data_IF_762631044366
#
_entry.id   IF_762631044366
#
_cell.length_a   1.000
_cell.length_b   1.000
_cell.length_c   1.000
_cell.angle_alpha   90.00
_cell.angle_beta   90.00
_cell.angle_gamma   90.00
#
_symmetry.space_group_name_H-M   'P 1'
#
loop_
_entity.id
_entity.type
_entity.pdbx_description
1 polymer ?
#
# COMPACT_ATOMS: atom_id res chain seq x y z
N UNK A 1 12.81 26.51 5.49
CA UNK A 1 11.41 25.87 5.70
C UNK A 1 11.29 24.60 4.90
N UNK A 2 11.46 23.69 5.63
CA UNK A 2 10.99 21.95 4.85
C UNK A 2 9.89 22.28 4.13
N UNK A 3 10.27 22.00 2.99
CA UNK A 3 9.60 21.63 1.97
C UNK A 3 8.02 20.35 1.95
N UNK A 4 6.71 20.78 2.51
CA UNK A 4 6.17 19.76 2.35
C UNK A 4 5.74 18.99 1.20
N UNK A 5 5.72 17.75 2.00
CA UNK A 5 6.42 16.44 0.75
C UNK A 5 4.84 16.65 -0.42
N UNK A 6 5.37 15.99 -1.64
CA UNK A 6 4.16 15.72 -2.48
C UNK A 6 3.79 14.24 -2.72
N UNK A 7 2.78 14.27 -2.16
CA UNK A 7 2.14 13.13 -1.96
C UNK A 7 1.00 11.89 -3.24
N UNK A 8 1.62 11.06 -3.64
CA UNK A 8 1.04 10.05 -4.36
C UNK A 8 0.58 8.84 -4.37
N UNK A 9 -0.78 8.87 -4.27
CA UNK A 9 -2.00 7.96 -4.43
C UNK A 9 -1.80 7.17 -5.53
N UNK A 10 -1.40 5.75 -5.67
CA UNK A 10 -1.68 4.93 -6.66
C UNK A 10 -2.48 3.40 -6.19
N UNK A 11 -3.39 3.42 -7.01
CA UNK A 11 -4.35 2.14 -6.78
C UNK A 11 -5.01 1.15 -8.05
N UNK A 12 -5.37 0.05 -7.43
CA UNK A 12 -5.44 -0.77 -9.21
C UNK A 12 -5.77 -2.25 -8.64
N UNK A 13 -6.37 -2.68 -9.12
CA UNK A 13 -6.86 -4.26 -8.90
C UNK A 13 -5.61 -5.17 -8.83
N UNK A 14 -5.67 -6.44 -7.87
CA UNK A 14 -4.59 -7.59 -8.51
C UNK A 14 -4.12 -7.84 -9.67
N UNK A 15 -3.19 -8.30 -10.43
CA UNK A 15 -2.94 -8.34 -11.61
C UNK A 15 -2.97 -7.43 -12.60
N UNK A 16 -3.28 -5.83 -12.55
CA UNK A 16 -3.40 -4.82 -13.35
C UNK A 16 -2.26 -4.34 -13.70
N UNK A 17 -1.32 -4.89 -13.04
CA UNK A 17 0.53 -4.33 -13.75
C UNK A 17 0.68 -3.13 -12.57
N UNK A 18 0.73 -3.16 -11.56
CA UNK A 18 0.58 -1.85 -10.46
C UNK A 18 1.98 -1.86 -10.16
N UNK A 19 2.54 -3.36 -9.81
CA UNK A 19 3.98 -3.38 -8.93
C UNK A 19 4.77 -3.32 -10.23
N UNK A 20 4.56 -3.43 -11.32
CA UNK A 20 5.50 -3.08 -13.04
C UNK A 20 5.78 -1.61 -13.27
N UNK A 21 3.99 -1.03 -12.99
CA UNK A 21 4.19 0.22 -13.03
C UNK A 21 4.78 1.28 -11.76
N UNK A 22 5.03 0.56 -10.45
CA UNK A 22 5.77 1.02 -9.26
C UNK A 22 7.09 1.23 -9.27
N UNK A 23 7.74 -0.21 -9.64
CA UNK A 23 9.39 -0.33 -9.69
C UNK A 23 9.78 0.16 -11.10
N UNK A 24 9.07 0.68 -12.07
CA UNK A 24 9.14 1.11 -13.28
C UNK A 24 9.67 3.42 -12.65
N UNK A 25 8.64 3.59 -11.72
CA UNK A 25 8.29 5.10 -11.34
C UNK A 25 9.33 5.04 -9.85
N UNK A 26 9.41 4.02 -9.21
CA UNK A 26 10.48 4.26 -8.64
C UNK A 26 11.88 4.11 -8.83
N UNK A 27 12.46 3.51 -9.82
CA UNK A 27 13.63 3.50 -10.47
C UNK A 27 14.26 4.69 -10.65
N UNK A 28 13.46 5.78 -10.76
CA UNK A 28 13.66 7.17 -11.43
C UNK A 28 14.33 8.14 -10.16
N UNK A 29 13.99 7.49 -8.62
CA UNK A 29 14.25 8.39 -7.84
C UNK A 29 15.38 7.57 -6.60
N UNK A 30 16.21 7.99 -6.57
CA UNK A 30 16.88 7.92 -5.45
C UNK A 30 16.34 7.75 -4.06
N UNK A 31 16.99 6.40 -3.21
CA UNK A 31 16.59 6.12 -1.47
C UNK A 31 15.82 7.21 -0.46
N UNK A 32 16.62 8.32 -1.37
CA UNK A 32 16.23 9.80 -0.08
C UNK A 32 14.92 10.75 -0.94
N UNK A 33 14.91 10.55 -2.11
CA UNK A 33 13.97 11.50 -2.64
C UNK A 33 12.69 10.82 -2.61
N UNK A 34 12.13 9.53 -2.17
CA UNK A 34 11.04 8.41 -2.43
C UNK A 34 10.72 8.17 -1.07
N UNK A 35 9.73 8.02 -0.63
CA UNK A 35 9.42 6.85 0.17
C UNK A 35 7.81 6.33 0.03
N UNK A 36 8.89 4.99 -0.15
CA UNK A 36 6.88 4.10 -0.28
C UNK A 36 6.75 3.49 0.63
N UNK A 37 5.35 3.50 0.67
CA UNK A 37 4.49 3.18 2.15
C UNK A 37 3.23 1.87 1.34
N UNK A 38 3.65 1.14 1.44
CA UNK A 38 2.94 -0.07 0.90
C UNK A 38 1.83 -0.45 1.87
N UNK A 39 0.21 -0.31 1.48
CA UNK A 39 -1.09 -0.68 2.13
C UNK A 39 -0.50 -2.27 2.24
N UNK A 40 0.05 -2.95 2.00
CA UNK A 40 0.08 -4.61 1.83
C UNK A 40 0.53 -4.91 3.44
N UNK A 41 1.31 -3.94 4.15
CA UNK A 41 1.47 -4.00 5.45
C UNK A 41 0.94 -3.18 6.67
N UNK A 42 -0.25 -3.44 6.16
CA UNK A 42 -1.67 -2.49 6.85
C UNK A 42 -2.92 -3.63 6.91
N UNK A 43 -2.43 -4.83 6.62
CA UNK A 43 -3.63 -5.63 6.50
C UNK A 43 -3.42 -5.68 8.17
N UNK A 44 -4.87 -6.16 8.86
CA UNK A 44 -5.34 -6.98 10.13
C UNK A 44 -4.68 -8.22 10.10
N UNK A 45 -4.64 -8.89 11.42
CA UNK A 45 -4.33 -10.33 11.42
C UNK A 45 -5.23 -11.12 11.03
N UNK A 46 -4.48 -12.27 10.21
CA UNK A 46 -5.42 -13.47 9.70
C UNK A 46 -6.84 -13.52 10.54
N UNK A 47 -6.51 -13.52 11.65
CA UNK A 47 -7.52 -14.27 12.88
C UNK A 47 -8.88 -13.00 12.52
N UNK A 48 -8.34 -12.16 12.51
CA UNK A 48 -9.61 -10.87 12.19
C UNK A 48 -10.11 -10.33 10.48
N UNK A 49 -9.77 -11.23 10.11
CA UNK A 49 -9.58 -11.18 8.25
C UNK A 49 -11.35 -11.41 8.07
N UNK A 50 -12.36 -11.10 7.50
CA UNK A 50 -13.28 -11.10 6.85
C UNK A 50 -13.19 -13.10 5.80
N UNK A 51 -14.32 -13.57 6.52
CA UNK A 51 -14.71 -14.89 6.22
C UNK A 51 -15.76 -15.08 5.11
N UNK A 52 -15.08 -15.33 3.86
CA UNK A 52 -16.59 -15.73 3.03
C UNK A 52 -17.61 -17.27 3.45
N UNK A 53 -18.75 -17.23 2.79
CA UNK A 53 -19.59 -18.32 2.61
C UNK A 53 -19.04 -19.59 2.96
N UNK A 54 -17.51 -20.33 2.21
CA UNK A 54 -17.21 -21.23 2.26
C UNK A 54 -16.06 -21.23 3.41
N UNK A 55 -15.66 -20.42 4.31
CA UNK A 55 -14.77 -20.57 5.60
C UNK A 55 -13.49 -19.44 5.18
N UNK A 56 -13.35 -19.35 4.01
CA UNK A 56 -11.71 -18.85 3.80
C UNK A 56 -11.84 -17.48 4.14
N UNK A 57 -10.90 -17.35 4.59
CA UNK A 57 -10.42 -15.70 4.74
C UNK A 57 -10.14 -14.99 3.55
N UNK A 58 -10.84 -13.80 3.37
CA UNK A 58 -10.69 -12.82 2.38
C UNK A 58 -10.22 -11.61 2.89
N UNK A 59 -8.69 -11.26 1.91
CA UNK A 59 -7.77 -10.12 2.13
C UNK A 59 -8.53 -8.91 1.16
N UNK A 60 -9.31 -9.59 0.13
CA UNK A 60 -10.17 -8.57 -0.99
C UNK A 60 -10.65 -7.42 -0.81
N UNK A 61 -11.22 -7.54 0.49
CA UNK A 61 -12.12 -6.35 0.93
C UNK A 61 -11.97 -4.95 2.03
N UNK A 62 -12.49 -4.34 1.56
CA UNK A 62 -11.59 -2.57 2.54
C UNK A 62 -11.56 -3.00 4.28
N UNK A 63 -12.43 -4.33 4.76
CA UNK A 63 -12.09 -4.32 6.11
C UNK A 63 -11.36 -4.99 6.71
N UNK A 64 -10.58 -5.73 5.55
CA UNK A 64 -8.99 -6.20 5.98
C UNK A 64 -7.92 -5.56 6.32
N UNK A 65 -8.06 -3.90 6.17
CA UNK A 65 -7.50 -3.37 6.06
C UNK A 65 -7.33 -2.29 7.61
N UNK A 66 -6.35 -1.84 8.18
CA UNK A 66 -6.25 -0.88 8.89
C UNK A 66 -5.92 -0.03 8.86
N UNK A 67 -7.09 0.74 8.18
CA UNK A 67 -6.92 2.55 8.03
C UNK A 67 -6.58 3.29 8.13
N UNK A 68 -6.52 3.13 9.88
CA UNK A 68 -6.27 4.17 11.01
C UNK A 68 -4.40 3.82 10.91
N UNK A 69 -4.00 2.94 10.76
CA UNK A 69 -2.59 2.17 11.17
C UNK A 69 -2.02 3.14 9.81
N UNK A 70 -2.67 2.79 8.30
CA UNK A 70 -1.78 3.38 7.42
C UNK A 70 -1.98 4.65 7.42
N UNK A 71 -3.05 5.52 7.45
CA UNK A 71 -3.22 6.95 7.93
C UNK A 71 -2.12 7.65 8.58
N UNK A 72 -2.29 7.08 9.66
CA UNK A 72 -1.46 7.39 10.67
C UNK A 72 0.18 7.52 10.23
N UNK A 73 0.55 6.80 10.09
CA UNK A 73 1.94 6.16 9.40
C UNK A 73 2.06 7.38 8.41
N UNK A 74 1.01 7.50 7.03
CA UNK A 74 1.12 8.85 6.07
C UNK A 74 1.73 9.68 6.62
N UNK A 75 0.55 10.19 7.58
CA UNK A 75 0.84 11.71 8.48
C UNK A 75 1.93 12.17 9.33
N UNK A 76 2.90 10.70 9.62
CA UNK A 76 4.32 10.87 10.46
C UNK A 76 4.95 11.33 9.26
N UNK A 77 5.37 10.31 8.23
CA UNK A 77 6.14 10.60 7.15
C UNK A 77 5.52 12.12 6.72
N UNK A 78 4.62 12.44 6.14
CA UNK A 78 4.54 13.79 6.10
C UNK A 78 5.06 15.17 6.96
N UNK A 79 4.69 14.78 8.10
CA UNK A 79 5.45 15.33 9.76
C UNK A 79 6.80 15.57 9.38
N UNK A 80 7.55 14.93 8.76
CA UNK A 80 8.92 14.60 8.88
C UNK A 80 9.41 13.57 9.91
N UNK A 81 8.66 12.50 10.31
CA UNK A 81 9.04 11.66 11.46
C UNK A 81 9.31 10.17 10.87
N UNK A 82 10.62 9.37 11.21
CA UNK A 82 10.21 8.28 10.93
C UNK A 82 9.46 7.32 11.32
N UNK A 83 9.24 6.51 10.57
CA UNK A 83 8.41 5.45 11.06
C UNK A 83 8.87 3.89 10.74
N UNK A 84 8.63 2.66 11.94
CA UNK A 84 9.44 1.81 11.89
C UNK A 84 7.96 0.52 12.14
N UNK A 85 8.24 -0.43 11.01
CA UNK A 85 7.00 -1.47 11.25
C UNK A 85 7.26 -3.12 11.04
N UNK A 86 6.73 -3.75 11.17
CA UNK A 86 6.69 -5.02 11.10
C UNK A 86 5.97 -5.30 9.55
N UNK A 87 7.13 -6.29 8.92
CA UNK A 87 6.78 -6.19 7.69
C UNK A 87 5.26 -7.33 7.62
N UNK A 88 4.29 -7.48 7.29
CA UNK A 88 2.86 -8.28 7.47
C UNK A 88 3.47 -9.02 6.34
N UNK A 89 3.60 -10.29 7.05
CA UNK A 89 4.17 -11.25 6.66
C UNK A 89 2.46 -12.57 5.64
N UNK A 90 1.51 -11.77 5.99
CA UNK A 90 0.23 -12.63 5.88
C UNK A 90 0.18 -14.10 6.89
N UNK A 91 0.43 -13.58 7.98
CA UNK A 91 0.37 -15.18 8.96
C UNK A 91 1.32 -16.34 8.31
N UNK A 92 2.05 -15.84 7.02
CA UNK A 92 3.00 -17.08 7.12
C UNK A 92 3.72 -17.86 7.57
N UNK A 93 3.64 -18.66 8.54
CA UNK A 93 4.43 -19.49 9.29
C UNK A 93 6.07 -19.56 9.11
N UNK A 94 6.39 -19.52 7.95
CA UNK A 94 7.09 -20.06 7.35
C UNK A 94 8.15 -18.45 6.85
N UNK A 95 7.37 -17.83 7.01
CA UNK A 95 7.99 -16.23 6.89
C UNK A 95 8.47 -15.36 8.24
N UNK A 96 9.37 -14.77 8.00
CA UNK A 96 10.30 -14.12 8.90
C UNK A 96 9.62 -12.77 8.51
N UNK A 97 8.89 -12.04 9.43
CA UNK A 97 8.75 -10.49 9.08
C UNK A 97 9.72 -9.56 9.49
N UNK A 98 10.52 -8.77 8.46
CA UNK A 98 11.72 -8.10 8.62
C UNK A 98 11.12 -6.51 8.85
N UNK A 99 12.40 -5.68 9.74
CA UNK A 99 11.87 -4.33 10.30
C UNK A 99 11.99 -3.24 8.72
N UNK A 100 10.67 -2.95 8.43
CA UNK A 100 10.78 -1.94 7.46
C UNK A 100 10.65 -0.46 7.87
N UNK A 101 11.57 0.39 7.83
CA UNK A 101 12.04 1.63 8.19
C UNK A 101 11.84 3.06 7.32
N UNK A 102 10.77 3.48 7.28
CA UNK A 102 10.32 4.12 6.21
C UNK A 102 10.78 6.13 6.68
N UNK A 103 11.49 7.08 6.24
CA UNK A 103 11.89 7.85 5.72
C UNK A 103 11.54 8.72 5.31
N UNK A 104 11.14 9.80 6.09
CA UNK A 104 10.95 11.43 5.02
C UNK A 104 11.42 11.31 3.75
N UNK A 105 10.81 11.88 3.04
CA UNK A 105 11.55 12.31 1.65
C UNK A 105 10.46 13.50 0.89
N UNK A 106 10.91 14.15 -0.26
CA UNK A 106 10.15 14.77 -0.50
C UNK A 106 9.03 13.93 -1.62
N UNK A 107 9.02 13.09 -1.69
CA UNK A 107 7.95 12.36 -2.55
C UNK A 107 7.41 11.37 -1.88
N UNK A 108 6.04 11.20 -1.37
CA UNK A 108 5.88 10.14 -0.62
C UNK A 108 4.59 9.57 -1.94
N UNK A 109 5.07 8.39 -1.85
CA UNK A 109 4.30 7.09 -2.29
C UNK A 109 3.39 6.23 -1.74
N UNK A 110 2.05 6.13 -1.66
CA UNK A 110 1.44 5.91 -0.86
C UNK A 110 0.57 4.66 -1.98
N UNK A 111 0.92 3.24 -1.91
CA UNK A 111 0.11 2.41 -2.75
C UNK A 111 -0.73 1.01 -1.95
N UNK A 112 -1.67 0.85 -3.21
CA UNK A 112 -2.39 -0.49 -2.20
C UNK A 112 -3.84 -0.46 -3.19
N UNK A 113 -4.51 -1.66 -3.01
CA UNK A 113 -5.61 -2.03 -3.29
C UNK A 113 -6.92 -0.95 -3.17
N UNK A 114 -6.54 -0.27 -2.04
CA UNK A 114 -7.87 0.40 -1.52
C UNK A 114 -7.20 1.64 -1.24
N UNK A 115 -6.14 2.50 -1.91
CA UNK A 115 -5.92 3.77 -1.49
C UNK A 115 -7.30 4.80 -1.72
N UNK A 116 -7.64 4.64 -2.66
CA UNK A 116 -8.69 5.62 -3.02
C UNK A 116 -9.69 5.42 -2.56
N UNK A 117 -10.29 4.37 -1.63
CA UNK A 117 -11.47 4.08 -1.25
C UNK A 117 -11.65 4.62 -0.16
N UNK A 118 -10.78 4.70 0.87
CA UNK A 118 -11.06 5.42 2.58
C UNK A 118 -10.69 7.10 1.95
N UNK A 119 -11.39 7.67 2.45
CA UNK A 119 -11.37 9.02 2.04
C UNK A 119 -10.66 9.96 2.83
N UNK A 120 -10.71 9.78 4.43
CA UNK A 120 -9.41 10.58 4.92
C UNK A 120 -8.20 10.32 4.10
N UNK A 121 -7.36 8.86 4.22
CA UNK A 121 -6.19 9.54 2.83
C UNK A 121 -6.68 9.95 1.60
N UNK A 122 -7.83 9.65 0.60
CA UNK A 122 -7.39 10.23 -0.31
C UNK A 122 -8.24 11.88 0.04
N UNK A 123 -8.19 12.50 0.27
CA UNK A 123 -7.95 13.72 0.75
C UNK A 123 -6.81 14.49 1.27
N UNK A 124 -5.71 13.64 1.15
CA UNK A 124 -4.26 14.32 1.67
C UNK A 124 -3.57 13.73 0.56
N UNK A 125 -3.64 13.45 -0.33
CA UNK A 125 -3.26 13.04 -1.61
C UNK A 125 -3.15 14.15 -2.84
N UNK A 126 -2.00 14.60 -2.90
CA UNK A 126 -1.65 15.48 -4.14
C UNK A 126 -2.22 15.19 -5.63
N UNK A 127 -1.74 13.87 -5.86
CA UNK A 127 -2.11 13.28 -7.13
C UNK A 127 -2.56 11.57 -6.59
N UNK A 128 -4.01 11.45 -7.69
CA UNK A 128 -4.67 9.58 -7.41
C UNK A 128 -4.40 9.41 -8.70
N UNK A 129 -3.51 8.14 -8.98
CA UNK A 129 -3.35 7.17 -9.84
C UNK A 129 -3.90 5.76 -9.67
N UNK A 130 -4.79 5.80 -10.99
CA UNK A 130 -5.63 4.17 -11.11
C UNK A 130 -5.54 3.43 -12.16
N UNK A 131 -4.19 2.35 -11.92
CA UNK A 131 -4.03 1.75 -12.89
C UNK A 131 -5.44 0.69 -13.10
N UNK A 132 -5.61 0.71 -14.32
CA UNK A 132 -6.77 -0.03 -14.96
C UNK A 132 -5.91 -1.28 -16.06
N UNK A 133 -6.70 -2.63 -15.90
CA UNK A 133 -6.59 -3.41 -16.74
C UNK A 133 -7.65 -3.81 -16.60
N UNK A 134 -8.09 -4.41 -18.35
CA UNK A 134 -9.29 -5.63 -18.51
C UNK A 134 -9.09 -6.98 -17.51
N UNK A 135 -10.61 -6.88 -16.93
CA UNK A 135 -10.34 -8.04 -15.77
C UNK A 135 -9.96 -9.46 -16.63
N UNK A 136 -10.19 -9.83 -18.08
CA UNK A 136 -9.42 -10.84 -19.00
C UNK A 136 -7.84 -11.24 -18.76
N UNK A 137 -7.41 -9.87 -18.81
CA UNK A 137 -6.15 -9.92 -18.87
C UNK A 137 -5.16 -9.97 -16.96
N UNK A 138 -6.26 -9.34 -16.20
CA UNK A 138 -5.94 -9.60 -14.85
C UNK A 138 -5.84 -11.03 -14.70
N UNK A 139 -6.83 -12.05 -15.46
CA UNK A 139 -7.27 -13.07 -15.03
C UNK A 139 -6.08 -14.07 -15.79
N UNK A 140 -6.11 -13.62 -17.04
CA UNK A 140 -5.14 -14.83 -17.45
C UNK A 140 -3.47 -14.57 -17.10
N UNK A 141 -3.06 -13.86 -15.95
CA UNK A 141 -1.61 -13.28 -15.05
C UNK A 141 -1.80 -14.46 -14.08
N UNK A 142 -3.13 -15.12 -13.74
CA UNK A 142 -3.31 -15.32 -12.63
C UNK A 142 -3.88 -17.03 -12.71
N UNK A 143 -4.39 -17.50 -13.66
CA UNK A 143 -4.41 -18.49 -13.80
C UNK A 143 -3.17 -19.34 -14.46
N UNK A 144 -2.07 -20.37 -13.66
CA UNK A 144 -0.62 -21.15 -14.08
C UNK A 144 -1.96 -22.59 -13.93
#
# INVERSE_FOLDING_TARGET
MSKTPFIIGITGGSGSGKTRFLNGLLSKFTPDEVCLISQDNYYKPREEQPVDIKGVKNFDLPESIDFEAYKKDIEAIKAGETVTRKEYVFNNPEAEPTIIKLKPAPVIVVEGIFVLYYQPIAQILDMKLYIDAKDYIKLIRRIV
#
